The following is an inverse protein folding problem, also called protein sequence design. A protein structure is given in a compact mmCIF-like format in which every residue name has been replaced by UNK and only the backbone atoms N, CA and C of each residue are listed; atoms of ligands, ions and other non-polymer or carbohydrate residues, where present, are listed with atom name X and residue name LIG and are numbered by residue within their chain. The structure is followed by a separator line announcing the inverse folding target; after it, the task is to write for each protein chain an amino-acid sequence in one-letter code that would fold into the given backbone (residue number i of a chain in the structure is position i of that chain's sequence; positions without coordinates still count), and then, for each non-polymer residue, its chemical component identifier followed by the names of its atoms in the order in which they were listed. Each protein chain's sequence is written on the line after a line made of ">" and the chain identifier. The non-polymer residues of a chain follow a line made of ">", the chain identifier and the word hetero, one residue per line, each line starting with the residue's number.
data_IF_909274344203
#
_entry.id   IF_909274344203
#
_cell.length_a   1.000
_cell.length_b   1.000
_cell.length_c   1.000
_cell.angle_alpha   90.00
_cell.angle_beta   90.00
_cell.angle_gamma   90.00
#
_symmetry.space_group_name_H-M   'P 1'
#
loop_
_entity.id
_entity.type
_entity.pdbx_description
1 polymer ?
#
# COMPACT_ATOMS: atom_id res chain seq x y z
N UNK A 1 10.01 18.96 14.11
CA UNK A 1 9.60 17.33 14.28
C UNK A 1 10.08 17.24 15.97
N UNK A 2 9.02 16.50 17.09
CA UNK A 2 9.17 15.76 17.77
C UNK A 2 10.26 14.38 17.68
N UNK A 3 10.92 14.51 18.13
CA UNK A 3 11.99 12.99 17.64
C UNK A 3 11.36 12.04 18.44
N UNK A 4 10.54 11.22 18.23
CA UNK A 4 9.89 10.14 19.04
C UNK A 4 11.10 8.84 18.74
N UNK A 5 11.17 8.42 19.93
CA UNK A 5 12.21 7.24 20.02
C UNK A 5 11.34 6.07 19.19
N UNK A 6 12.12 4.91 18.59
CA UNK A 6 11.14 3.35 18.13
C UNK A 6 10.62 3.25 19.14
N UNK A 7 10.79 2.90 20.50
CA UNK A 7 9.97 2.44 21.77
C UNK A 7 8.51 3.09 21.43
N UNK A 8 8.60 5.01 21.44
CA UNK A 8 7.27 5.47 21.48
C UNK A 8 6.81 4.97 19.88
N UNK A 9 7.77 4.72 19.01
CA UNK A 9 6.87 4.71 17.76
C UNK A 9 6.08 3.20 17.80
N UNK A 10 6.64 2.12 18.04
CA UNK A 10 6.35 1.01 17.69
C UNK A 10 4.91 1.03 19.22
N UNK A 11 5.17 1.35 20.41
CA UNK A 11 3.77 1.08 21.61
C UNK A 11 2.83 2.07 20.57
N UNK A 12 2.60 3.51 20.14
CA UNK A 12 1.43 4.17 19.41
C UNK A 12 0.89 2.87 18.53
N UNK A 13 1.71 2.59 17.14
CA UNK A 13 1.48 1.60 16.43
C UNK A 13 0.73 0.18 17.22
N UNK A 14 1.31 -0.03 17.99
CA UNK A 14 0.62 -1.20 18.98
C UNK A 14 -0.62 -1.13 19.41
N UNK A 15 -0.82 -0.03 19.92
CA UNK A 15 -1.97 1.01 20.17
C UNK A 15 -3.23 1.24 19.27
N UNK A 16 -2.58 1.46 18.24
CA UNK A 16 -3.62 1.77 16.96
C UNK A 16 -4.03 0.35 16.55
N UNK A 17 -3.33 -0.82 16.27
CA UNK A 17 -3.70 -2.31 16.69
C UNK A 17 -4.80 -2.49 16.73
N UNK A 18 -4.80 -2.21 18.60
CA UNK A 18 -6.01 -2.62 19.98
C UNK A 18 -6.31 -1.62 19.70
N UNK A 19 -6.42 -0.29 19.44
CA UNK A 19 -7.95 0.22 20.44
C UNK A 19 -7.80 1.10 19.18
N UNK A 20 -7.56 1.70 17.65
CA UNK A 20 -8.02 2.19 16.77
C UNK A 20 -7.72 3.22 17.04
N UNK A 21 -6.52 4.05 17.88
CA UNK A 21 -6.15 4.88 18.02
C UNK A 21 -3.99 4.88 18.53
N UNK A 22 -3.24 6.05 17.90
CA UNK A 22 -2.07 6.19 18.33
C UNK A 22 -1.37 6.53 19.64
N UNK A 23 -2.59 7.91 19.94
CA UNK A 23 -2.23 8.60 21.49
C UNK A 23 -4.03 9.05 21.62
N UNK A 24 -4.10 8.16 23.22
CA UNK A 24 -5.55 8.56 23.41
C UNK A 24 -6.11 10.18 23.58
N UNK A 25 -5.19 11.10 23.85
CA UNK A 25 -5.67 12.16 23.83
C UNK A 25 -5.51 13.27 22.76
N UNK A 26 -4.72 12.59 21.35
CA UNK A 26 -4.55 13.14 20.19
C UNK A 26 -5.87 13.65 19.94
N UNK A 27 -6.23 14.86 18.84
CA UNK A 27 -7.18 15.27 18.28
C UNK A 27 -6.82 14.91 16.53
N UNK A 28 -6.34 14.49 16.22
CA UNK A 28 -5.92 14.31 14.82
C UNK A 28 -6.62 12.84 14.41
N UNK A 29 -7.06 12.98 13.41
CA UNK A 29 -7.38 11.85 12.83
C UNK A 29 -6.00 10.26 13.02
N UNK A 30 -6.87 9.02 13.74
CA UNK A 30 -6.01 8.18 14.17
C UNK A 30 -5.18 7.38 13.00
N UNK A 31 -5.65 7.79 11.68
CA UNK A 31 -4.91 6.71 10.52
C UNK A 31 -3.58 8.26 10.19
N UNK A 32 -4.46 9.13 10.52
CA UNK A 32 -3.10 10.31 9.88
C UNK A 32 -1.73 9.99 11.14
N UNK A 33 -2.14 9.72 12.18
CA UNK A 33 -1.05 9.47 13.46
C UNK A 33 -0.76 8.57 13.11
N UNK A 34 -1.29 7.47 12.90
CA UNK A 34 -0.58 6.05 12.46
C UNK A 34 0.62 5.86 11.47
N UNK A 35 -0.03 6.52 10.09
CA UNK A 35 0.60 6.87 9.10
C UNK A 35 1.94 7.69 9.40
N UNK A 36 1.66 8.95 9.95
CA UNK A 36 3.43 9.54 10.47
C UNK A 36 4.15 8.88 11.33
N UNK A 37 3.74 8.15 12.61
CA UNK A 37 4.31 7.16 13.17
C UNK A 37 5.12 5.82 12.46
N UNK A 38 4.14 5.46 11.49
CA UNK A 38 4.62 4.71 10.44
C UNK A 38 5.65 4.80 9.11
N UNK A 39 5.79 6.37 9.19
CA UNK A 39 6.67 6.94 7.97
C UNK A 39 7.82 7.06 8.79
N UNK A 40 7.84 7.63 9.84
CA UNK A 40 8.74 8.01 11.03
C UNK A 40 9.63 6.14 11.72
N UNK A 41 9.21 5.26 11.92
CA UNK A 41 9.54 3.98 12.06
C UNK A 41 10.05 3.60 10.69
N UNK A 42 9.68 3.42 9.63
CA UNK A 42 10.10 3.52 8.36
C UNK A 42 11.66 3.71 7.94
N UNK A 43 11.93 5.01 8.71
CA UNK A 43 13.26 5.55 8.51
C UNK A 43 14.04 5.39 9.54
N UNK A 44 13.73 5.39 10.80
CA UNK A 44 14.30 5.02 12.07
C UNK A 44 14.61 2.91 12.44
N UNK A 45 14.13 2.26 11.88
CA UNK A 45 13.92 0.59 11.86
C UNK A 45 12.91 0.24 11.17
N UNK A 46 13.35 0.54 9.52
CA UNK A 46 12.80 -0.44 8.57
C UNK A 46 12.40 -1.97 8.80
N UNK A 47 12.93 -2.44 8.72
CA UNK A 47 12.42 -3.92 9.56
C UNK A 47 11.04 -4.03 10.22
N UNK A 48 11.31 -3.32 11.15
CA UNK A 48 9.90 -3.14 12.28
C UNK A 48 9.17 -2.89 11.56
N UNK A 49 9.06 -1.77 10.61
CA UNK A 49 8.26 -0.35 10.05
C UNK A 49 7.34 -1.51 8.89
N UNK A 50 8.20 -2.64 8.35
CA UNK A 50 7.58 -3.57 6.95
C UNK A 50 6.85 -4.61 7.72
N UNK A 51 6.88 -4.80 9.25
CA UNK A 51 6.13 -5.68 9.97
C UNK A 51 4.80 -5.45 10.25
N UNK A 52 5.22 -4.43 11.05
CA UNK A 52 3.63 -3.07 10.72
C UNK A 52 2.77 -3.59 9.48
N UNK A 53 3.40 -2.76 8.55
CA UNK A 53 2.45 -3.14 7.04
C UNK A 53 1.97 -4.32 6.60
N UNK A 54 2.75 -5.10 6.66
CA UNK A 54 2.52 -6.61 6.94
C UNK A 54 0.86 -7.10 7.69
N UNK A 55 1.28 -6.42 8.23
CA UNK A 55 0.38 -6.91 9.72
C UNK A 55 -1.36 -5.52 9.32
N UNK A 56 -1.39 -4.64 8.69
CA UNK A 56 -2.13 -3.26 8.71
C UNK A 56 -2.97 -4.21 7.31
N UNK A 57 -1.63 -4.77 6.29
CA UNK A 57 -2.71 -5.17 5.37
C UNK A 57 -3.50 -6.12 5.64
N UNK A 58 -3.48 -6.89 6.58
CA UNK A 58 -4.48 -8.33 7.19
C UNK A 58 -5.57 -7.72 8.41
N UNK A 59 -5.10 -6.74 8.36
CA UNK A 59 -6.63 -5.94 9.33
C UNK A 59 -7.77 -5.45 8.79
N UNK A 60 -8.70 -5.72 8.85
CA UNK A 60 -9.91 -5.33 8.80
C UNK A 60 -10.02 -3.81 9.23
N UNK A 61 -9.77 -3.29 10.47
CA UNK A 61 -9.80 -2.57 11.29
C UNK A 61 -9.09 -1.29 10.70
N UNK A 62 -7.75 -1.26 9.82
CA UNK A 62 -7.41 -0.28 8.80
C UNK A 62 -7.56 0.20 8.06
N UNK A 63 -7.88 1.28 7.50
CA UNK A 63 -8.82 1.89 6.55
C UNK A 63 -7.57 2.05 5.30
N UNK A 64 -8.27 2.29 4.19
CA UNK A 64 -7.76 2.11 3.25
C UNK A 64 -6.48 2.78 2.81
N UNK A 65 -6.37 3.99 2.94
CA UNK A 65 -5.30 4.98 3.24
C UNK A 65 -3.97 4.34 3.64
N UNK A 66 -4.14 3.78 4.79
CA UNK A 66 -3.39 3.32 5.66
C UNK A 66 -3.09 2.07 5.11
N UNK A 67 -3.75 1.05 4.83
CA UNK A 67 -3.46 0.00 4.16
C UNK A 67 -2.74 -0.21 2.57
N UNK A 68 -3.16 1.63 1.91
CA UNK A 68 -2.51 1.65 0.44
C UNK A 68 -0.82 2.20 0.76
N UNK A 69 -0.90 2.80 1.82
CA UNK A 69 0.68 3.41 2.13
C UNK A 69 1.53 2.01 2.60
N UNK A 70 0.90 1.05 3.74
CA UNK A 70 1.85 -0.34 4.24
C UNK A 70 2.20 -1.39 2.39
N UNK A 71 1.27 -1.20 2.05
CA UNK A 71 1.25 -1.32 0.16
C UNK A 71 2.28 -1.24 -0.40
N UNK A 72 2.54 0.29 -0.45
CA UNK A 72 3.66 0.70 -1.51
C UNK A 72 5.09 1.14 -0.15
N UNK A 73 4.94 0.95 0.64
CA UNK A 73 6.34 0.69 1.53
C UNK A 73 6.86 -1.03 1.09
N UNK A 74 5.74 -2.00 0.77
CA UNK A 74 6.14 -2.70 1.17
C UNK A 74 6.29 -3.27 -0.53
N UNK A 75 5.76 -2.82 -1.37
CA UNK A 75 6.27 -2.89 -2.87
C UNK A 75 7.93 -2.17 -2.91
N UNK A 76 8.45 -1.20 -2.02
CA UNK A 76 9.29 -0.58 -2.65
C UNK A 76 10.30 -1.15 -1.96
N UNK A 77 10.46 -2.25 -1.31
CA UNK A 77 11.19 -2.59 0.02
C UNK A 77 11.86 -4.08 -0.40
N UNK A 78 12.59 -4.52 0.28
CA UNK A 78 12.90 -6.27 0.20
C UNK A 78 11.73 -6.99 0.32
N UNK A 79 10.59 -6.76 0.87
CA UNK A 79 9.41 -7.30 1.34
C UNK A 79 8.39 -7.15 0.01
N UNK A 80 8.90 -7.27 -1.43
CA UNK A 80 7.86 -6.96 -2.31
C UNK A 80 7.11 -8.26 -2.38
N UNK A 81 8.31 -9.54 -2.24
CA UNK A 81 7.29 -10.51 -2.60
C UNK A 81 5.84 -10.97 -1.96
N UNK A 82 6.21 -10.55 -0.52
CA UNK A 82 4.61 -10.60 -0.04
C UNK A 82 3.78 -9.51 -0.23
N UNK A 83 3.94 -8.42 -1.12
CA UNK A 83 2.94 -7.47 -1.48
C UNK A 83 2.35 -7.95 -2.46
N UNK A 84 3.73 -8.94 -3.50
CA UNK A 84 2.76 -9.52 -4.66
C UNK A 84 2.03 -10.27 -4.27
N UNK A 85 2.60 -11.13 -3.10
CA UNK A 85 1.34 -12.03 -2.72
C UNK A 85 0.11 -11.84 -2.11
N UNK A 86 0.48 -10.86 -1.45
CA UNK A 86 -1.16 -9.95 -1.32
C UNK A 86 -1.91 -9.66 -2.26
N UNK A 87 -1.52 -8.52 -3.00
CA UNK A 87 -2.13 -8.17 -4.41
C UNK A 87 -2.84 -9.80 -4.88
N UNK A 88 -2.29 -10.54 -5.46
CA UNK A 88 -2.70 -11.66 -6.03
C UNK A 88 -3.75 -12.41 -5.08
N UNK A 89 -3.93 -12.54 -3.61
CA UNK A 89 -4.62 -12.97 -2.89
C UNK A 89 -5.65 -12.31 -2.34
N UNK A 90 -5.81 -10.85 -2.51
CA UNK A 90 -6.74 -10.03 -1.99
C UNK A 90 -7.03 -9.15 -3.06
N UNK A 91 -7.45 -9.86 -4.49
CA UNK A 91 -6.98 -8.73 -5.99
C UNK A 91 -8.61 -8.24 -6.16
N UNK A 92 -9.65 -9.16 -5.73
CA UNK A 92 -10.72 -8.75 -6.13
C UNK A 92 -11.70 -8.55 -4.79
N UNK A 93 -10.59 -7.46 -3.87
CA UNK A 93 -11.51 -6.81 -2.73
C UNK A 93 -10.26 -5.88 -2.35
N UNK A 94 -9.23 -5.18 -2.90
CA UNK A 94 -8.46 -4.39 -2.94
C UNK A 94 -9.08 -2.80 -3.26
N UNK A 95 -9.06 -1.99 -2.64
CA UNK A 95 -9.46 -0.87 -2.03
C UNK A 95 -9.13 -0.25 -3.76
N UNK A 96 -9.98 1.13 -3.49
CA UNK A 96 -9.20 2.05 -4.78
C UNK A 96 -7.94 2.51 -4.53
N UNK A 97 -7.59 2.63 -3.00
CA UNK A 97 -6.31 3.47 -3.51
C UNK A 97 -5.00 2.55 -3.54
N UNK A 98 -5.31 1.13 -2.68
CA UNK A 98 -4.29 -0.04 -2.88
C UNK A 98 -4.11 -0.60 -4.25
N UNK A 99 -5.24 -0.62 -5.30
CA UNK A 99 -5.27 -0.24 -6.98
C UNK A 99 -4.54 0.44 -7.66
N UNK A 100 -4.82 1.49 -7.33
CA UNK A 100 -3.77 2.65 -7.96
C UNK A 100 -2.32 2.25 -7.26
N UNK A 101 -1.76 2.18 -6.19
CA UNK A 101 -0.31 2.14 -5.58
C UNK A 101 -0.15 0.79 -6.78
N UNK A 102 -0.73 -0.33 -6.48
CA UNK A 102 -0.36 -1.44 -7.92
C UNK A 102 -0.14 -0.90 -9.08
N UNK A 103 -0.59 -0.61 -9.43
CA UNK A 103 -0.97 0.05 -10.99
C UNK A 103 -0.02 0.90 -11.70
N UNK A 104 0.49 2.28 -10.37
CA UNK A 104 1.18 2.80 -10.57
C UNK A 104 2.76 1.97 -10.34
N UNK A 105 2.71 1.37 -9.28
CA UNK A 105 4.03 0.57 -8.71
C UNK A 105 4.96 -0.24 -10.10
N UNK A 106 3.68 -0.95 -10.83
CA UNK A 106 4.27 -1.82 -12.18
C UNK A 106 4.22 -0.60 -13.34
N UNK A 107 3.79 0.54 -13.35
CA UNK A 107 4.23 1.20 -14.45
C UNK A 107 5.96 1.82 -14.18
N UNK A 108 5.76 2.26 -12.85
CA UNK A 108 7.26 2.58 -12.53
C UNK A 108 8.33 1.43 -13.15
N UNK A 109 8.24 -0.09 -12.24
CA UNK A 109 8.74 -1.07 -12.54
C UNK A 109 9.40 -1.41 -13.68
N UNK A 110 8.77 -1.05 -15.07
CA UNK A 110 9.14 -1.00 -16.38
C UNK A 110 10.56 -0.81 -17.03
N UNK A 111 10.51 0.67 -15.74
CA UNK A 111 12.21 1.29 -16.37
C UNK A 111 13.16 0.59 -15.41
N UNK A 112 12.97 -0.73 -14.73
CA UNK A 112 14.08 -1.43 -13.63
C UNK A 112 14.88 -2.17 -14.79
N UNK A 113 16.26 -1.86 -14.27
CA UNK A 113 16.86 -2.64 -14.82
C UNK A 113 16.70 -4.80 -14.97
N UNK A 114 16.15 -5.01 -13.79
CA UNK A 114 15.72 -5.97 -13.25
C UNK A 114 14.51 -6.13 -12.40
N UNK A 115 13.43 -5.61 -13.39
CA UNK A 115 11.97 -5.90 -12.62
C UNK A 115 11.62 -6.82 -11.79
N UNK A 116 11.16 -7.21 -10.54
CA UNK A 116 10.86 -8.82 -10.34
C UNK A 116 9.74 -9.27 -10.30
N UNK A 117 10.25 -10.89 -10.50
CA UNK A 117 8.82 -12.08 -11.18
C UNK A 117 7.92 -11.46 -10.83
N UNK A 118 6.69 -10.96 -12.05
CA UNK A 118 5.31 -11.30 -11.42
C UNK A 118 4.46 -12.67 -11.39
N UNK A 119 3.23 -12.78 -10.51
CA UNK A 119 2.94 -14.09 -10.41
C UNK A 119 1.70 -14.39 -11.72
N UNK A 120 2.00 -15.12 -12.05
CA UNK A 120 1.26 -15.77 -13.22
C UNK A 120 -0.38 -15.23 -13.13
N UNK A 121 -0.92 -14.56 -14.15
CA UNK A 121 -2.55 -13.87 -13.59
C UNK A 121 -2.58 -12.76 -12.80
N UNK A 122 -1.76 -12.16 -11.95
CA UNK A 122 -1.63 -10.78 -11.18
C UNK A 122 -2.51 -9.72 -12.13
N UNK A 123 -1.61 -9.68 -12.93
CA UNK A 123 -2.22 -8.05 -14.32
C UNK A 123 -3.43 -8.71 -14.11
N UNK A 124 -3.84 -9.36 -15.06
CA UNK A 124 -5.58 -10.20 -15.17
C UNK A 124 -6.80 -9.84 -13.74
N UNK A 125 -5.96 -10.28 -12.71
CA UNK A 125 -7.19 -10.13 -11.12
C UNK A 125 -6.91 -8.46 -11.14
N UNK A 126 -5.72 -7.97 -11.17
CA UNK A 126 -6.04 -6.52 -11.20
C UNK A 126 -6.87 -5.31 -12.18
N UNK A 127 -6.92 -5.53 -13.39
CA UNK A 127 -7.30 -5.16 -14.43
C UNK A 127 -8.92 -5.71 -13.93
N UNK A 128 -9.64 -6.33 -13.99
CA UNK A 128 -10.37 -7.20 -13.54
C UNK A 128 -11.10 -6.89 -12.54
N UNK A 129 -10.03 -6.05 -11.63
CA UNK A 129 -10.75 -5.63 -10.43
C UNK A 129 -10.75 -3.46 -10.62
N UNK A 130 -10.35 -3.49 -11.48
CA UNK A 130 -10.43 -1.77 -12.07
C UNK A 130 -11.74 -1.58 -12.85
N UNK A 131 -12.00 -2.80 -13.27
CA UNK A 131 -13.75 -3.05 -14.27
C UNK A 131 -14.86 -2.71 -13.06
N UNK A 132 -14.52 -3.25 -11.88
CA UNK A 132 -15.54 -3.23 -10.75
C UNK A 132 -15.45 -1.65 -10.57
N UNK A 133 -14.06 -1.63 -9.81
CA UNK A 133 -14.66 -0.09 -9.35
C UNK A 133 -14.35 1.19 -9.94
N UNK A 134 -13.97 1.17 -11.11
CA UNK A 134 -13.72 1.87 -12.17
C UNK A 134 -14.81 3.24 -12.27
N UNK A 135 -16.21 2.91 -11.59
CA UNK A 135 -16.91 3.85 -11.72
C UNK A 135 -17.56 4.40 -10.18
N UNK A 136 -16.37 4.08 -9.25
CA UNK A 136 -17.03 4.52 -7.67
C UNK A 136 -16.83 6.31 -7.68
N UNK A 137 -17.47 6.81 -7.21
CA UNK A 137 -17.36 8.47 -6.78
C UNK A 137 -15.67 8.50 -6.17
N UNK A 138 -15.10 7.84 -5.52
CA UNK A 138 -13.75 8.20 -4.77
C UNK A 138 -12.33 7.76 -6.17
N UNK A 139 -12.48 7.13 -7.01
CA UNK A 139 -11.60 6.38 -8.62
C UNK A 139 -11.01 7.84 -9.33
N UNK A 140 -12.01 9.00 -9.25
CA UNK A 140 -11.25 10.28 -9.72
C UNK A 140 -10.22 11.02 -8.49
N UNK A 141 -10.65 10.76 -7.18
CA UNK A 141 -9.80 11.25 -6.09
C UNK A 141 -8.33 10.40 -6.03
N UNK A 142 -8.40 9.36 -6.69
CA UNK A 142 -6.95 8.60 -6.04
C UNK A 142 -6.90 8.41 -7.64
N UNK A 143 -7.22 9.38 -9.24
CA UNK A 143 -6.39 9.37 -10.09
C UNK A 143 -6.61 8.05 -10.85
N UNK A 144 -7.29 7.12 -10.14
CA UNK A 144 -7.61 5.38 -10.49
C UNK A 144 -7.34 5.26 -11.96
N UNK A 145 -8.25 6.00 -12.98
CA UNK A 145 -7.80 6.06 -14.62
C UNK A 145 -6.23 6.58 -14.96
N UNK A 146 -5.96 7.37 -14.37
CA UNK A 146 -4.31 7.94 -15.21
C UNK A 146 -3.83 6.78 -14.53
N UNK A 147 -3.27 6.24 -13.47
CA UNK A 147 -2.55 5.21 -13.38
C UNK A 147 -2.90 4.11 -14.06
N UNK A 148 -3.94 3.49 -13.85
CA UNK A 148 -4.70 2.32 -15.00
C UNK A 148 -4.21 2.45 -16.40
N UNK A 149 -4.25 3.66 -17.38
CA UNK A 149 -3.93 3.99 -18.41
C UNK A 149 -2.38 3.61 -18.84
N UNK A 150 -1.47 4.50 -17.80
CA UNK A 150 -0.19 4.30 -17.28
C UNK A 150 0.64 2.99 -17.64
N UNK A 151 -0.72 2.30 -16.52
CA UNK A 151 -0.15 0.48 -16.52
C UNK A 151 -0.38 -0.24 -17.91
N UNK A 152 -1.37 -0.06 -18.21
CA UNK A 152 -2.12 -0.82 -19.52
C UNK A 152 -1.20 -0.30 -21.36
N UNK A 153 -0.79 1.41 -20.96
CA UNK A 153 0.52 1.21 -22.50
C UNK A 153 1.64 0.57 -22.33
N UNK A 154 2.49 0.31 -21.10
CA UNK A 154 3.53 -0.63 -20.48
C UNK A 154 3.42 -1.90 -21.13
N UNK A 155 1.80 -2.46 -20.65
CA UNK A 155 1.67 -3.86 -21.32
C UNK A 155 1.72 -4.06 -22.89
N UNK A 156 1.45 -2.90 -23.84
CA UNK A 156 1.63 -2.41 -25.22
C UNK A 156 2.76 -2.78 -25.40
N UNK A 157 3.72 -2.09 -24.92
CA UNK A 157 5.06 -1.93 -25.10
C UNK A 157 5.95 -3.02 -24.93
N UNK A 158 5.59 -3.77 -24.30
CA UNK A 158 6.31 -5.19 -24.14
C UNK A 158 5.73 -6.52 -25.00
N UNK A 159 5.27 -6.38 -26.00
CA UNK A 159 4.24 -7.02 -27.01
C UNK A 159 5.56 -6.88 -28.33
N UNK A 160 6.10 -5.54 -28.56
CA UNK A 160 7.13 -5.17 -29.52
C UNK A 160 8.44 -5.80 -29.73
#
# INVERSE_FOLDING_TARGET
>A
MTNKSVNQLRAGLDRYQSNGYVESNSFNDPNEDALEYLGMLLVEDQPTALKYCQRFLQQSQANDELKSAALDFLLLSSEWSFAYQYLYSQAERLSIPELEKAFFYFYCDKNEAAPHPVPEGLFTKLLARYEIVKNEPDAYFYHLHEAYNDFVETLSDRRN
#
